data_IF_684038948231
#
_entry.id   IF_684038948231
#
_cell.length_a   1.000
_cell.length_b   1.000
_cell.length_c   1.000
_cell.angle_alpha   90.00
_cell.angle_beta   90.00
_cell.angle_gamma   90.00
#
_symmetry.space_group_name_H-M   'P 1'
#
loop_
_entity.id
_entity.type
_entity.pdbx_description
1 polymer ?
#
# COMPACT_ATOMS: atom_id res chain seq x y z
N UNK A 1 21.11 0.74 -24.75
CA UNK A 1 20.15 2.03 -24.32
C UNK A 1 21.01 3.53 -24.51
N UNK A 2 20.67 4.19 -25.38
CA UNK A 2 21.29 6.27 -25.46
C UNK A 2 20.53 6.94 -24.20
N UNK A 3 19.42 5.83 -24.36
CA UNK A 3 18.39 7.18 -22.95
C UNK A 3 18.74 6.84 -21.35
N UNK A 4 18.43 7.90 -20.44
CA UNK A 4 18.44 7.86 -19.03
C UNK A 4 16.90 7.88 -18.61
N UNK A 5 16.07 7.68 -18.07
CA UNK A 5 14.93 7.36 -17.89
C UNK A 5 15.02 7.21 -16.04
N UNK A 6 14.65 7.92 -15.76
CA UNK A 6 14.24 8.37 -14.01
C UNK A 6 12.90 8.80 -13.14
N UNK A 7 12.54 7.92 -12.69
CA UNK A 7 11.03 8.91 -12.05
C UNK A 7 11.82 8.91 -10.42
N UNK A 8 11.45 10.17 -10.17
CA UNK A 8 11.58 10.61 -8.68
C UNK A 8 9.97 11.03 -8.26
N UNK A 9 9.42 10.13 -7.24
CA UNK A 9 8.45 10.31 -6.52
C UNK A 9 8.40 10.28 -4.97
N UNK A 10 7.44 11.27 -4.33
CA UNK A 10 7.76 10.86 -3.07
C UNK A 10 6.05 10.94 -2.74
N UNK A 11 5.70 10.19 -0.82
CA UNK A 11 4.38 10.30 -0.66
C UNK A 11 3.42 11.19 -0.39
N UNK A 12 2.21 10.84 -1.16
CA UNK A 12 1.39 11.95 -1.48
C UNK A 12 2.22 12.98 -1.46
N UNK A 13 1.59 14.31 -1.11
CA UNK A 13 2.08 15.33 -1.36
C UNK A 13 3.23 16.41 -0.64
N UNK A 14 3.75 14.93 -0.12
CA UNK A 14 5.16 15.48 1.04
C UNK A 14 5.83 16.21 0.40
N UNK A 15 6.78 16.40 -0.34
CA UNK A 15 7.30 17.35 -1.61
C UNK A 15 6.64 18.18 -2.69
N UNK A 16 6.70 19.25 -2.60
CA UNK A 16 6.13 19.81 -3.54
C UNK A 16 6.89 19.27 -5.07
N UNK A 17 5.82 19.73 -6.18
CA UNK A 17 6.84 19.31 -7.61
C UNK A 17 8.33 20.78 -7.86
N UNK A 18 8.54 21.53 -7.20
CA UNK A 18 9.12 22.25 -7.13
C UNK A 18 10.40 21.81 -5.92
N UNK A 19 10.33 21.52 -4.76
CA UNK A 19 11.51 20.52 -3.99
C UNK A 19 11.91 19.26 -4.71
N UNK A 20 10.91 18.86 -5.24
CA UNK A 20 11.50 17.32 -6.35
C UNK A 20 12.31 17.65 -7.60
N UNK A 21 11.77 18.92 -8.21
CA UNK A 21 12.73 19.35 -9.42
C UNK A 21 14.45 19.67 -9.19
N UNK A 22 14.29 20.75 -7.40
CA UNK A 22 15.68 20.92 -6.89
C UNK A 22 16.06 19.53 -6.62
N UNK A 23 15.97 18.08 -6.33
CA UNK A 23 15.97 17.17 -5.81
C UNK A 23 16.37 16.54 -6.90
N UNK A 24 15.86 16.77 -8.18
CA UNK A 24 16.55 16.18 -9.14
C UNK A 24 17.42 16.39 -10.03
N UNK A 25 17.73 18.30 -10.24
CA UNK A 25 18.71 18.49 -10.62
C UNK A 25 19.93 18.20 -9.93
N UNK A 26 19.82 18.14 -8.67
CA UNK A 26 20.78 17.58 -7.37
C UNK A 26 21.93 16.20 -7.99
N UNK A 27 20.18 15.89 -8.36
CA UNK A 27 20.26 13.96 -8.45
C UNK A 27 21.20 13.54 -9.62
N UNK A 28 20.99 14.55 -10.76
CA UNK A 28 21.56 14.83 -12.32
C UNK A 28 23.08 15.29 -11.85
N UNK A 29 23.08 16.03 -11.35
CA UNK A 29 25.05 16.85 -10.99
C UNK A 29 25.18 15.43 -10.42
N UNK A 30 25.04 14.78 -9.20
CA UNK A 30 25.78 14.00 -8.40
C UNK A 30 25.80 12.56 -9.46
N UNK A 31 25.00 12.41 -10.35
CA UNK A 31 25.10 11.21 -11.34
C UNK A 31 25.72 11.10 -12.63
N UNK A 32 26.23 12.34 -13.07
CA UNK A 32 27.42 13.22 -13.92
C UNK A 32 26.31 13.37 -15.45
N UNK A 33 25.13 13.87 -15.09
CA UNK A 33 24.29 14.18 -16.30
C UNK A 33 23.68 15.39 -16.32
N UNK A 34 24.56 16.15 -16.00
CA UNK A 34 24.23 17.49 -15.74
C UNK A 34 25.45 18.83 -16.85
N UNK A 35 25.85 18.31 -17.53
CA UNK A 35 26.85 18.99 -18.16
C UNK A 35 26.16 19.89 -18.99
N UNK A 36 27.20 21.13 -19.25
CA UNK A 36 26.66 22.29 -20.27
C UNK A 36 26.15 21.80 -21.57
N UNK A 37 24.54 22.07 -22.32
CA UNK A 37 24.39 21.17 -23.19
C UNK A 37 23.56 20.04 -23.49
N UNK A 38 23.78 19.30 -22.06
CA UNK A 38 22.81 17.96 -22.11
C UNK A 38 21.89 18.04 -22.19
N UNK A 39 21.18 17.33 -23.22
CA UNK A 39 19.62 17.26 -23.34
C UNK A 39 18.72 16.60 -22.28
N UNK A 40 17.80 17.92 -21.85
CA UNK A 40 17.07 17.25 -20.44
C UNK A 40 15.85 18.01 -20.73
N UNK A 41 14.30 16.61 -20.17
CA UNK A 41 13.54 17.09 -20.29
C UNK A 41 12.97 16.13 -18.55
N UNK A 42 12.47 16.92 -18.18
CA UNK A 42 11.78 17.02 -16.77
C UNK A 42 10.26 16.90 -17.17
N UNK A 43 9.64 16.74 -16.24
CA UNK A 43 8.02 17.13 -16.34
C UNK A 43 6.87 16.38 -15.19
N UNK A 44 6.59 16.79 -15.01
CA UNK A 44 5.40 16.51 -13.33
C UNK A 44 3.96 15.41 -13.94
N UNK A 45 3.82 14.74 -13.43
CA UNK A 45 2.68 13.60 -13.93
C UNK A 45 2.05 13.94 -12.48
N UNK A 46 0.02 13.96 -12.92
CA UNK A 46 -0.90 14.26 -11.82
C UNK A 46 -1.39 13.27 -12.09
N UNK A 47 -1.30 11.88 -12.62
CA UNK A 47 -1.88 10.86 -12.49
C UNK A 47 -2.53 9.76 -11.46
N UNK A 48 -1.75 9.78 -10.43
CA UNK A 48 -1.40 9.35 -9.34
C UNK A 48 -1.62 10.15 -7.86
N UNK A 49 -1.64 9.74 -6.85
CA UNK A 49 -2.23 10.44 -5.77
C UNK A 49 -0.45 10.98 -4.98
N UNK A 50 0.22 10.44 -5.22
CA UNK A 50 1.73 10.94 -5.03
C UNK A 50 2.02 11.90 -6.07
N UNK A 51 2.63 12.83 -5.45
CA UNK A 51 3.68 14.04 -6.58
C UNK A 51 4.79 13.19 -6.76
N UNK A 52 4.94 12.89 -8.44
CA UNK A 52 6.18 12.61 -9.01
C UNK A 52 6.24 13.18 -10.53
N UNK A 53 8.16 13.34 -10.94
CA UNK A 53 8.80 14.09 -11.62
C UNK A 53 9.18 12.76 -12.66
N UNK A 54 9.22 12.77 -14.09
CA UNK A 54 10.19 12.08 -14.86
C UNK A 54 11.27 13.08 -15.40
N UNK A 55 12.53 11.88 -15.19
CA UNK A 55 13.39 13.01 -16.12
C UNK A 55 14.12 12.08 -16.53
N UNK A 56 14.50 12.77 -18.24
CA UNK A 56 14.74 11.97 -19.53
C UNK A 56 15.98 13.03 -19.94
N UNK A 57 16.64 12.07 -20.38
CA UNK A 57 18.11 12.71 -20.60
C UNK A 57 19.01 11.36 -21.54
N UNK A 58 20.22 11.75 -22.21
CA UNK A 58 20.98 11.22 -22.84
C UNK A 58 21.55 10.44 -21.76
N UNK A 59 22.41 9.61 -22.48
CA UNK A 59 23.68 8.42 -22.48
C UNK A 59 25.07 9.08 -22.33
N UNK A 60 24.67 10.05 -23.33
CA UNK A 60 25.55 10.14 -24.14
C UNK A 60 25.75 11.87 -24.18
N UNK A 61 27.19 12.00 -23.74
CA UNK A 61 27.33 13.95 -23.34
C UNK A 61 27.49 14.84 -24.51
N UNK A 62 27.51 15.86 -24.28
CA UNK A 62 27.18 16.56 -25.31
C UNK A 62 28.69 17.41 -26.43
N UNK A 63 29.89 16.42 -25.78
CA UNK A 63 31.36 15.97 -26.15
C UNK A 63 30.99 14.78 -27.05
N UNK A 64 30.53 13.92 -27.04
CA UNK A 64 30.08 12.44 -27.63
C UNK A 64 30.68 11.56 -27.01
N UNK A 65 31.08 11.54 -25.80
CA UNK A 65 31.72 10.49 -24.78
C UNK A 65 30.57 9.83 -24.05
N UNK A 66 30.47 8.20 -23.95
CA UNK A 66 29.31 7.57 -23.31
C UNK A 66 29.57 8.03 -21.25
N UNK A 67 28.63 8.77 -21.03
CA UNK A 67 28.43 8.62 -19.82
C UNK A 67 28.70 7.22 -18.84
N UNK A 68 29.37 7.34 -17.56
CA UNK A 68 29.81 5.91 -17.11
C UNK A 68 28.38 5.10 -16.67
N UNK A 69 27.80 4.14 -17.39
CA UNK A 69 26.95 3.93 -16.23
C UNK A 69 27.27 2.35 -15.28
N UNK A 70 28.29 2.45 -15.29
CA UNK A 70 28.71 1.23 -14.35
C UNK A 70 28.44 1.14 -12.68
N UNK A 71 27.94 0.17 -12.10
CA UNK A 71 27.41 0.45 -10.90
C UNK A 71 26.15 1.33 -10.80
N UNK A 72 25.43 2.02 -11.76
CA UNK A 72 24.69 2.75 -11.88
C UNK A 72 22.96 2.77 -11.06
N UNK A 73 22.57 1.51 -10.48
CA UNK A 73 21.96 1.49 -9.08
C UNK A 73 22.45 1.65 -8.18
N UNK A 74 23.86 1.09 -7.50
CA UNK A 74 24.43 1.47 -6.71
C UNK A 74 24.62 3.11 -6.29
N UNK A 75 25.05 3.22 -7.26
CA UNK A 75 25.21 5.41 -7.59
C UNK A 75 23.95 5.85 -7.02
N UNK A 76 23.03 5.61 -7.78
CA UNK A 76 21.80 5.91 -8.09
C UNK A 76 21.16 6.13 -6.48
N UNK A 77 21.46 4.86 -5.52
CA UNK A 77 20.63 5.22 -4.25
C UNK A 77 21.67 5.50 -3.27
N UNK A 78 23.09 5.18 -3.40
CA UNK A 78 23.69 6.23 -2.72
C UNK A 78 23.56 7.60 -2.71
N UNK A 79 23.91 8.28 -3.59
CA UNK A 79 23.44 9.63 -4.32
C UNK A 79 22.10 9.92 -3.38
N UNK A 80 21.04 8.99 -3.87
CA UNK A 80 19.38 9.35 -3.06
C UNK A 80 19.68 9.63 -1.60
N UNK A 81 20.36 8.78 -1.37
CA UNK A 81 20.57 8.72 0.49
C UNK A 81 21.03 9.39 0.50
N UNK A 82 22.25 10.25 0.48
CA UNK A 82 23.11 11.52 0.28
C UNK A 82 21.99 13.24 0.17
N UNK A 83 21.70 12.87 -0.77
CA UNK A 83 20.35 14.04 -0.75
C UNK A 83 19.33 13.87 0.04
N UNK A 84 19.08 12.69 0.43
CA UNK A 84 17.57 12.83 1.61
C UNK A 84 18.56 13.04 2.81
N UNK A 85 19.50 12.51 3.13
CA UNK A 85 20.27 12.96 4.62
C UNK A 85 20.44 14.56 4.47
N UNK A 86 20.61 15.57 3.61
CA UNK A 86 20.46 16.73 3.80
C UNK A 86 19.56 17.73 3.95
N UNK A 87 18.16 17.24 3.20
CA UNK A 87 16.86 17.80 3.02
C UNK A 87 16.51 17.29 4.61
N UNK A 88 16.19 15.87 5.01
CA UNK A 88 15.42 15.64 5.98
C UNK A 88 16.46 15.62 7.18
N UNK A 89 17.33 15.38 7.28
CA UNK A 89 18.29 15.49 8.66
C UNK A 89 19.25 13.54 8.22
N UNK A 90 20.06 13.71 9.11
CA UNK A 90 20.23 11.88 8.81
C UNK A 90 19.08 11.21 9.30
N UNK A 91 18.98 10.70 8.89
CA UNK A 91 17.99 9.12 9.26
C UNK A 91 18.87 8.46 9.54
N UNK A 92 19.45 8.10 10.75
CA UNK A 92 19.83 7.06 11.21
C UNK A 92 19.51 5.69 11.00
N UNK A 93 19.83 4.92 9.58
CA UNK A 93 19.45 3.68 8.95
C UNK A 93 20.31 2.49 10.39
N UNK A 94 19.20 1.78 10.98
CA UNK A 94 19.91 1.15 11.83
C UNK A 94 21.17 0.19 11.09
N UNK A 95 22.13 -0.16 11.82
CA UNK A 95 23.25 -0.72 11.31
C UNK A 95 23.17 -2.14 11.25
N UNK A 96 23.35 -2.59 9.71
CA UNK A 96 22.85 -4.04 9.83
C UNK A 96 23.30 -5.00 10.80
N UNK A 97 24.72 -4.21 11.99
CA UNK A 97 25.11 -5.15 12.85
C UNK A 97 23.68 -5.46 13.97
N UNK A 98 23.12 -4.14 14.16
CA UNK A 98 21.84 -4.25 14.87
C UNK A 98 20.62 -4.76 14.79
N UNK A 99 20.05 -5.05 13.38
CA UNK A 99 19.12 -5.52 12.82
C UNK A 99 19.36 -7.05 12.68
N UNK A 100 20.58 -7.07 13.26
CA UNK A 100 20.97 -8.95 13.06
C UNK A 100 21.12 -9.21 14.93
N UNK A 101 21.27 -8.12 15.44
CA UNK A 101 21.10 -8.87 16.75
C UNK A 101 19.82 -9.07 17.23
N UNK A 102 18.71 -7.77 16.33
CA UNK A 102 17.27 -8.03 16.85
C UNK A 102 17.30 -9.39 16.80
N UNK A 103 17.21 -9.73 15.07
CA UNK A 103 16.58 -10.97 14.66
C UNK A 103 17.30 -12.01 15.42
N UNK A 104 18.62 -11.88 15.93
CA UNK A 104 19.20 -13.26 16.65
C UNK A 104 18.13 -13.08 18.19
N UNK A 105 17.56 -12.27 18.66
CA UNK A 105 16.65 -12.31 19.91
C UNK A 105 15.72 -13.00 19.66
N UNK A 106 15.05 -13.27 18.58
CA UNK A 106 13.90 -13.84 18.11
C UNK A 106 13.96 -15.67 18.88
N UNK A 107 12.68 -16.07 19.06
CA UNK A 107 12.65 -17.47 19.39
C UNK A 107 12.69 -18.15 18.08
N UNK A 108 13.19 -18.59 17.35
CA UNK A 108 13.36 -19.27 16.12
C UNK A 108 14.14 -20.94 16.13
N UNK A 109 13.51 -21.62 15.45
CA UNK A 109 14.20 -23.18 15.73
C UNK A 109 15.25 -23.11 14.02
N UNK A 110 15.13 -22.24 13.47
CA UNK A 110 15.78 -23.15 11.61
C UNK A 110 16.88 -21.67 11.12
N UNK A 111 17.49 -21.71 10.46
CA UNK A 111 18.03 -20.60 9.41
C UNK A 111 16.98 -20.14 8.24
N UNK A 112 16.14 -20.96 8.27
CA UNK A 112 14.67 -20.47 7.47
C UNK A 112 14.16 -19.34 8.06
N UNK A 113 13.65 -20.15 9.38
CA UNK A 113 12.97 -18.97 10.01
C UNK A 113 13.72 -17.85 10.88
N UNK A 114 15.04 -17.84 10.43
CA UNK A 114 15.71 -16.63 10.91
C UNK A 114 15.60 -15.48 9.30
N UNK A 115 15.87 -16.12 8.47
CA UNK A 115 15.85 -15.38 7.22
C UNK A 115 14.47 -15.00 6.73
N UNK A 116 13.69 -15.42 7.45
CA UNK A 116 12.03 -14.66 7.22
C UNK A 116 11.99 -13.54 8.79
N UNK A 117 12.60 -14.05 9.65
CA UNK A 117 12.88 -12.80 10.46
C UNK A 117 13.40 -11.47 9.34
N UNK A 118 14.60 -11.84 9.09
CA UNK A 118 15.25 -10.40 8.45
C UNK A 118 14.44 -10.18 6.94
N UNK A 119 13.90 -11.09 6.42
CA UNK A 119 12.57 -10.40 5.37
C UNK A 119 11.81 -9.71 5.92
N UNK A 120 10.99 -10.05 6.96
CA UNK A 120 9.63 -9.13 7.90
C UNK A 120 10.64 -8.14 8.40
N UNK A 121 11.50 -7.65 8.38
CA UNK A 121 12.44 -6.66 8.49
C UNK A 121 12.82 -5.78 7.67
N UNK A 122 12.79 -6.56 6.16
CA UNK A 122 13.02 -5.55 5.22
C UNK A 122 14.48 -6.03 4.21
N UNK A 123 15.25 -7.00 4.77
CA UNK A 123 16.55 -7.65 4.07
C UNK A 123 16.25 -8.84 3.73
N UNK A 124 16.44 -9.34 2.53
CA UNK A 124 16.63 -10.43 1.94
C UNK A 124 17.98 -11.15 2.61
N UNK A 125 18.45 -12.23 2.50
CA UNK A 125 18.90 -13.11 3.13
C UNK A 125 19.22 -14.30 1.48
N UNK A 126 20.63 -14.20 1.45
CA UNK A 126 21.11 -15.42 -0.17
C UNK A 126 22.31 -16.05 1.05
N UNK A 127 21.95 -17.25 0.50
CA UNK A 127 23.19 -18.59 0.70
C UNK A 127 24.28 -18.19 -0.03
N UNK A 128 25.30 -18.36 0.79
CA UNK A 128 26.62 -18.32 -0.23
C UNK A 128 26.91 -20.10 -0.72
N UNK A 129 26.75 -20.25 -1.60
CA UNK A 129 27.29 -21.60 -2.81
C UNK A 129 28.46 -22.61 -2.13
N UNK A 130 29.63 -21.51 -1.50
CA UNK A 130 30.78 -22.10 -1.40
C UNK A 130 31.30 -22.13 0.40
N UNK A 131 30.48 -21.48 0.98
CA UNK A 131 30.76 -20.94 2.55
C UNK A 131 29.41 -21.52 3.77
N UNK A 132 29.73 -21.41 4.56
CA UNK A 132 28.47 -21.46 5.53
C UNK A 132 28.04 -20.36 6.24
N UNK A 133 28.37 -19.44 5.23
CA UNK A 133 27.67 -17.78 5.41
C UNK A 133 25.99 -17.62 4.74
N UNK A 134 25.41 -16.72 5.05
CA UNK A 134 24.65 -16.13 4.78
C UNK A 134 24.72 -14.46 4.48
N UNK A 135 24.62 -14.13 3.42
CA UNK A 135 24.70 -12.97 2.75
C UNK A 135 23.63 -12.17 3.14
N UNK A 136 22.85 -10.74 3.82
CA UNK A 136 22.17 -9.77 4.02
C UNK A 136 22.18 -8.50 3.17
N UNK A 137 21.15 -8.57 2.53
CA UNK A 137 20.71 -7.72 1.21
C UNK A 137 19.80 -6.66 1.61
N UNK A 138 20.02 -5.64 1.53
CA UNK A 138 18.70 -4.04 1.48
C UNK A 138 18.70 -3.76 0.33
N UNK A 139 17.71 -3.55 -0.72
CA UNK A 139 17.53 -2.86 -1.86
C UNK A 139 18.13 -3.37 -3.05
N UNK A 140 19.03 -4.78 -3.51
CA UNK A 140 19.74 -5.12 -3.78
C UNK A 140 21.24 -5.11 -4.04
N UNK A 141 21.72 -4.15 -2.62
CA UNK A 141 22.72 -4.50 -2.39
C UNK A 141 22.80 -5.41 -0.83
N UNK A 142 24.57 -5.66 -1.09
CA UNK A 142 25.15 -6.05 0.43
C UNK A 142 25.42 -5.62 1.55
N UNK A 143 24.83 -5.70 2.59
CA UNK A 143 24.87 -4.81 4.02
C UNK A 143 25.74 -5.44 4.49
N UNK A 144 26.00 -6.87 4.87
CA UNK A 144 27.17 -7.92 5.29
C UNK A 144 26.76 -8.84 5.14
N UNK A 145 27.59 -10.51 5.84
CA UNK A 145 27.40 -11.28 6.08
C UNK A 145 27.11 -11.60 7.53
N UNK A 146 26.69 -13.10 7.28
CA UNK A 146 26.50 -13.80 8.91
C UNK A 146 26.83 -15.68 8.88
N UNK A 147 27.66 -15.67 9.86
CA UNK A 147 28.37 -17.24 9.74
C UNK A 147 26.95 -17.70 10.17
N UNK A 148 26.63 -19.08 9.62
CA UNK A 148 25.33 -19.93 9.96
C UNK A 148 25.45 -20.65 11.41
N UNK A 149 26.52 -21.27 11.08
CA UNK A 149 26.61 -21.38 13.07
C UNK A 149 26.94 -20.31 14.04
N UNK A 150 26.53 -19.08 14.12
CA UNK A 150 25.75 -17.86 14.86
C UNK A 150 24.83 -18.48 14.63
N UNK A 151 24.21 -18.42 13.93
CA UNK A 151 22.32 -18.30 13.60
C UNK A 151 22.15 -19.31 14.47
N UNK A 152 22.36 -20.98 13.84
CA UNK A 152 21.91 -22.03 14.61
C UNK A 152 22.14 -22.23 16.17
N UNK A 153 23.67 -21.20 16.66
CA UNK A 153 23.81 -21.49 18.22
C UNK A 153 22.53 -20.71 18.96
N UNK A 154 22.20 -19.74 18.58
CA UNK A 154 21.13 -19.20 18.96
C UNK A 154 19.58 -19.50 18.98
N UNK A 155 19.49 -20.87 18.16
CA UNK A 155 18.49 -21.34 17.48
C UNK A 155 17.89 -22.28 19.02
N UNK A 156 16.78 -22.33 18.98
CA UNK A 156 16.15 -23.22 19.99
C UNK A 156 15.81 -24.57 19.27
N UNK A 157 15.76 -25.95 20.82
CA UNK A 157 15.61 -26.89 19.89
C UNK A 157 14.08 -27.00 19.09
N UNK A 158 13.17 -26.74 20.10
CA UNK A 158 11.96 -26.76 19.75
C UNK A 158 11.16 -25.42 20.12
N UNK A 159 10.47 -24.74 19.57
CA UNK A 159 9.39 -23.42 19.76
C UNK A 159 8.08 -24.21 18.99
N UNK A 160 7.43 -24.37 20.09
CA UNK A 160 6.07 -24.63 19.17
C UNK A 160 4.88 -23.59 19.72
N UNK A 161 3.63 -22.98 19.38
CA UNK A 161 2.90 -22.67 20.24
C UNK A 161 1.90 -23.25 20.92
N UNK A 162 1.79 -23.46 21.82
CA UNK A 162 0.72 -23.60 23.16
C UNK A 162 -0.69 -23.99 22.27
N UNK A 163 -1.53 -24.60 22.91
CA UNK A 163 -3.31 -24.98 22.18
C UNK A 163 -3.74 -23.44 22.11
N UNK A 164 -3.65 -23.03 23.01
CA UNK A 164 -4.52 -21.33 23.39
C UNK A 164 -3.99 -20.83 21.73
N UNK A 165 -2.75 -20.33 21.55
CA UNK A 165 -1.95 -19.39 20.60
C UNK A 165 -2.22 -20.06 19.59
N UNK A 166 -2.00 -21.00 19.22
CA UNK A 166 -2.61 -21.75 17.88
C UNK A 166 -4.30 -22.10 17.36
N UNK A 167 -5.17 -22.38 18.38
CA UNK A 167 -6.32 -21.72 18.18
C UNK A 167 -6.70 -20.24 18.07
N UNK A 168 -6.09 -19.42 18.34
CA UNK A 168 -6.38 -17.81 18.62
C UNK A 168 -5.58 -17.50 17.44
N UNK A 169 -4.10 -17.74 16.33
CA UNK A 169 -3.77 -17.56 15.89
C UNK A 169 -4.70 -18.03 14.15
N UNK A 170 -5.12 -19.36 14.75
CA UNK A 170 -5.56 -20.25 13.21
C UNK A 170 -7.21 -19.37 13.08
N UNK A 171 -7.37 -18.93 14.40
CA UNK A 171 -9.14 -17.90 14.38
C UNK A 171 -8.97 -16.89 13.65
N UNK A 172 -7.89 -15.92 13.85
CA UNK A 172 -7.13 -15.07 13.46
C UNK A 172 -6.64 -14.69 11.59
N UNK A 173 -6.22 -16.17 11.28
CA UNK A 173 -5.93 -16.17 9.94
C UNK A 173 -7.22 -16.32 9.05
N UNK A 174 -7.89 -17.52 9.29
CA UNK A 174 -9.35 -17.70 9.17
C UNK A 174 -10.26 -16.70 8.56
N UNK A 175 -10.28 -15.76 9.44
CA UNK A 175 -10.85 -14.61 9.62
C UNK A 175 -10.66 -13.47 8.66
N UNK A 176 -8.90 -13.35 8.91
CA UNK A 176 -8.33 -12.24 7.96
C UNK A 176 -8.50 -12.75 6.77
N UNK A 177 -8.21 -13.77 6.21
CA UNK A 177 -8.45 -14.49 4.83
C UNK A 177 -9.73 -14.59 4.04
N UNK A 178 -10.99 -14.57 4.83
CA UNK A 178 -11.87 -14.05 4.34
C UNK A 178 -12.35 -12.66 4.19
N UNK A 179 -11.15 -11.71 4.92
CA UNK A 179 -11.41 -10.63 4.65
C UNK A 179 -10.65 -9.97 3.78
N UNK A 180 -9.87 -10.99 2.64
CA UNK A 180 -8.50 -10.04 1.74
C UNK A 180 -9.12 -10.84 0.62
N UNK A 181 -8.54 -10.37 -0.78
CA UNK A 181 -8.55 -10.66 -1.77
C UNK A 181 -7.53 -11.74 -2.25
N UNK A 182 -6.39 -11.50 -1.73
CA UNK A 182 -5.01 -12.05 -2.06
C UNK A 182 -4.08 -12.07 -0.54
N UNK A 183 -2.90 -13.05 -0.98
CA UNK A 183 -2.21 -12.76 0.22
C UNK A 183 -1.31 -11.79 0.73
N UNK A 184 -0.98 -10.97 -0.38
CA UNK A 184 -0.41 -9.94 -0.14
C UNK A 184 -1.39 -8.88 0.65
N UNK A 185 -2.62 -8.58 0.38
CA UNK A 185 -3.81 -7.85 1.54
C UNK A 185 -3.71 -8.52 2.99
N UNK A 186 -3.74 -9.82 2.54
CA UNK A 186 -3.72 -10.83 4.25
C UNK A 186 -2.79 -10.86 5.00
N UNK A 187 -1.41 -10.54 4.41
CA UNK A 187 -0.23 -10.57 5.01
C UNK A 187 -0.06 -8.63 5.35
N UNK A 188 -0.90 -7.31 4.84
CA UNK A 188 -0.92 -6.47 5.12
C UNK A 188 -1.98 -6.21 6.40
N UNK A 189 -2.96 -7.02 6.45
CA UNK A 189 -3.93 -6.92 7.58
C UNK A 189 -3.28 -7.60 9.08
N UNK A 190 -2.47 -8.89 8.36
CA UNK A 190 -2.12 -9.29 9.95
C UNK A 190 -0.45 -8.31 10.56
N UNK A 191 0.11 -7.85 9.38
CA UNK A 191 1.47 -7.24 9.60
C UNK A 191 0.70 -6.00 10.29
N UNK A 192 -0.91 -4.86 10.33
CA UNK A 192 -1.14 -3.91 10.61
C UNK A 192 -1.87 -3.94 11.85
N UNK A 193 -2.35 -4.55 12.25
CA UNK A 193 -3.70 -5.20 13.19
C UNK A 193 -3.13 -5.93 14.34
N UNK A 194 -2.04 -6.96 14.08
CA UNK A 194 -1.03 -7.90 15.29
C UNK A 194 0.22 -8.08 14.77
N UNK A 195 0.82 -6.50 14.23
CA UNK A 195 2.69 -6.41 14.62
C UNK A 195 3.14 -8.44 14.10
N UNK A 196 2.21 -9.12 13.21
CA UNK A 196 2.54 -10.06 12.86
C UNK A 196 2.72 -10.18 11.42
N UNK A 197 3.92 -11.06 10.77
CA UNK A 197 4.55 -10.73 9.42
C UNK A 197 4.10 -12.14 8.90
N UNK A 198 3.39 -12.33 7.90
CA UNK A 198 3.61 -13.65 6.97
C UNK A 198 4.79 -13.48 5.85
N UNK A 199 5.76 -14.43 6.15
CA UNK A 199 6.68 -14.93 4.92
C UNK A 199 6.59 -16.09 4.28
N UNK A 200 6.53 -15.48 2.67
CA UNK A 200 5.88 -16.97 2.17
C UNK A 200 7.10 -17.12 1.28
N UNK A 201 7.24 -18.97 1.86
CA UNK A 201 8.42 -19.77 1.79
C UNK A 201 8.18 -20.49 -0.13
N UNK A 202 9.01 -19.84 -1.14
CA UNK A 202 9.22 -20.60 -2.22
C UNK A 202 8.90 -19.93 -3.37
N UNK A 203 8.03 -20.32 -4.46
CA UNK A 203 8.11 -18.91 -5.56
C UNK A 203 7.31 -18.20 -5.26
N UNK A 204 7.07 -16.54 -5.42
CA UNK A 204 6.25 -15.56 -5.40
C UNK A 204 4.74 -16.07 -5.98
N UNK A 205 4.46 -16.63 -6.68
CA UNK A 205 3.05 -17.01 -7.53
C UNK A 205 2.37 -18.47 -6.58
N UNK A 206 3.73 -19.18 -6.09
CA UNK A 206 3.22 -21.11 -5.57
C UNK A 206 4.32 -21.21 -4.89
N UNK A 207 3.96 -20.57 -3.68
CA UNK A 207 4.26 -20.95 -2.52
C UNK A 207 4.03 -21.90 -1.92
N UNK A 208 5.04 -22.91 -1.20
CA UNK A 208 4.84 -24.18 -1.02
C UNK A 208 4.45 -23.95 0.77
N UNK A 209 4.54 -23.05 1.28
CA UNK A 209 4.48 -22.70 3.10
C UNK A 209 4.88 -21.42 3.02
N UNK A 210 4.65 -21.05 4.55
CA UNK A 210 4.68 -19.63 5.05
C UNK A 210 6.04 -19.87 6.74
N UNK A 211 5.58 -18.59 7.00
CA UNK A 211 6.44 -18.75 8.07
C UNK A 211 5.45 -17.44 9.08
N UNK A 212 5.08 -17.66 10.13
CA UNK A 212 5.01 -16.66 11.00
C UNK A 212 5.57 -16.37 11.95
N UNK A 213 6.13 -14.54 11.24
CA UNK A 213 6.61 -13.91 12.53
C UNK A 213 6.06 -12.83 13.49
N UNK A 214 5.90 -13.39 14.86
CA UNK A 214 5.56 -12.27 15.70
C UNK A 214 6.16 -11.29 16.32
N UNK A 215 6.14 -10.22 15.86
CA UNK A 215 7.29 -9.00 16.62
C UNK A 215 6.93 -8.52 17.95
N UNK A 216 5.94 -8.85 18.43
CA UNK A 216 5.96 -8.28 19.61
C UNK A 216 5.97 -9.22 20.63
N UNK A 217 6.03 -10.30 20.54
CA UNK A 217 6.92 -11.45 21.10
C UNK A 217 7.69 -11.96 20.73
N UNK A 218 8.71 -11.79 20.02
CA UNK A 218 9.64 -11.81 19.23
C UNK A 218 9.68 -13.44 19.14
N UNK A 219 8.46 -14.32 18.57
CA UNK A 219 8.76 -15.71 18.07
C UNK A 219 8.41 -16.08 16.90
N UNK A 220 8.77 -16.90 16.38
CA UNK A 220 8.71 -17.51 14.99
C UNK A 220 8.05 -18.91 14.97
N UNK A 221 7.27 -19.05 14.25
CA UNK A 221 6.21 -20.43 13.62
C UNK A 221 5.92 -21.04 12.50
N UNK A 222 6.04 -22.28 12.05
CA UNK A 222 6.02 -22.58 11.14
C UNK A 222 4.39 -22.70 10.87
N UNK A 223 4.19 -21.65 9.44
CA UNK A 223 2.85 -21.44 8.99
C UNK A 223 1.79 -22.85 9.10
N UNK A 224 2.28 -23.73 8.29
CA UNK A 224 1.23 -25.58 8.85
C UNK A 224 0.56 -25.96 10.27
N UNK A 225 1.57 -24.86 11.02
CA UNK A 225 1.28 -25.42 12.41
C UNK A 225 -0.46 -24.66 12.94
N UNK A 226 -1.06 -23.77 11.74
CA UNK A 226 -2.54 -22.96 12.22
C UNK A 226 -3.28 -23.43 11.11
N UNK A 227 -2.40 -23.14 9.70
CA UNK A 227 -3.00 -23.75 8.54
C UNK A 227 -2.50 -24.18 7.61
N UNK A 228 -2.94 -24.81 6.65
CA UNK A 228 -2.30 -25.29 5.41
C UNK A 228 -1.88 -24.55 4.73
N UNK A 229 -0.74 -24.32 3.57
CA UNK A 229 -0.52 -23.55 2.57
C UNK A 229 -1.97 -23.08 1.92
N UNK A 230 -2.91 -24.71 1.24
CA UNK A 230 -3.37 -24.63 0.36
C UNK A 230 -5.11 -23.79 1.18
N UNK A 231 -4.99 -24.27 1.94
CA UNK A 231 -6.45 -23.35 3.38
C UNK A 231 -6.28 -21.98 3.36
N UNK A 232 -4.80 -21.21 3.61
CA UNK A 232 -4.54 -20.16 3.55
C UNK A 232 -4.57 -19.29 2.71
N UNK A 233 -4.76 -20.14 1.19
CA UNK A 233 -4.44 -19.42 0.00
C UNK A 233 -5.61 -19.84 -0.70
N UNK A 234 -6.68 -20.11 -0.04
CA UNK A 234 -8.09 -20.22 -0.92
C UNK A 234 -9.24 -19.40 -0.33
N UNK A 235 -8.91 -18.16 -1.90
CA UNK A 235 -9.33 -16.61 -1.64
C UNK A 235 -10.56 -16.93 -2.27
N UNK A 236 -11.45 -16.22 -1.76
CA UNK A 236 -12.77 -16.49 -2.69
C UNK A 236 -12.65 -15.51 -4.04
N UNK A 237 -13.72 -16.30 -5.04
CA UNK A 237 -13.51 -15.03 -6.14
C UNK A 237 -14.53 -13.81 -6.02
N UNK A 238 -14.06 -12.77 -6.95
CA UNK A 238 -15.00 -11.94 -6.65
C UNK A 238 -16.17 -11.54 -6.76
N UNK A 239 -17.03 -12.31 -7.93
CA UNK A 239 -18.23 -13.14 -8.27
C UNK A 239 -18.91 -13.55 -7.22
N UNK A 240 -18.57 -14.50 -6.59
CA UNK A 240 -18.87 -15.25 -5.56
C UNK A 240 -19.49 -14.20 -4.12
N UNK A 241 -18.06 -13.25 -4.06
CA UNK A 241 -18.55 -12.36 -3.36
C UNK A 241 -19.39 -11.08 -2.98
N UNK A 242 -19.34 -10.80 -4.81
CA UNK A 242 -20.01 -9.37 -4.94
C UNK A 242 -21.59 -10.17 -4.46
N UNK A 243 -22.04 -11.72 -4.76
CA UNK A 243 -23.57 -11.62 -4.87
C UNK A 243 -24.01 -12.33 -3.42
N UNK A 244 -23.08 -12.74 -2.68
CA UNK A 244 -23.27 -12.91 -1.25
C UNK A 244 -22.87 -10.98 -0.48
N UNK A 245 -22.20 -10.08 -0.99
CA UNK A 245 -22.50 -9.11 -0.63
C UNK A 245 -24.09 -8.08 -1.17
N UNK A 246 -24.67 -8.78 -2.28
CA UNK A 246 -25.76 -8.13 -2.89
C UNK A 246 -26.85 -8.85 -1.67
N UNK A 247 -26.84 -10.38 -1.36
CA UNK A 247 -27.40 -10.66 -0.68
C UNK A 247 -27.82 -10.22 0.88
N UNK A 248 -26.53 -10.27 1.16
CA UNK A 248 -26.47 -9.49 2.73
C UNK A 248 -27.19 -8.23 2.90
N UNK A 249 -27.12 -7.43 2.04
CA UNK A 249 -27.46 -5.67 1.78
C UNK A 249 -29.31 -5.89 1.81
N UNK A 250 -29.34 -6.92 0.75
CA UNK A 250 -31.00 -7.26 0.51
C UNK A 250 -31.37 -7.62 2.37
N UNK A 251 -31.08 -8.74 2.41
CA UNK A 251 -31.45 -8.93 4.21
C UNK A 251 -31.53 -8.32 4.79
N UNK A 252 -30.39 -7.64 5.22
CA UNK A 252 -30.59 -6.19 6.24
C UNK A 252 -31.60 -5.16 5.75
N UNK A 253 -31.68 -4.87 4.31
CA UNK A 253 -33.08 -4.10 4.17
C UNK A 253 -33.92 -4.20 4.49
N UNK A 254 -34.50 -5.68 4.11
CA UNK A 254 -35.78 -6.52 4.51
C UNK A 254 -36.01 -6.46 5.97
N UNK A 255 -34.74 -6.54 7.05
CA UNK A 255 -35.08 -6.45 8.25
C UNK A 255 -35.25 -5.23 8.71
N UNK A 256 -34.51 -4.18 8.03
CA UNK A 256 -34.82 -2.94 8.62
C UNK A 256 -34.39 -1.92 7.19
N UNK A 257 -35.69 -1.73 6.97
CA UNK A 257 -35.69 -0.66 5.77
C UNK A 257 -35.02 0.54 6.14
N UNK A 258 -35.08 1.11 7.13
CA UNK A 258 -34.63 2.41 7.03
C UNK A 258 -33.27 2.33 7.33
N UNK A 259 -32.06 1.14 7.59
CA UNK A 259 -31.01 1.41 7.14
C UNK A 259 -30.18 2.34 6.15
N UNK A 260 -29.52 3.11 7.01
CA UNK A 260 -28.56 4.02 5.92
C UNK A 260 -27.72 3.74 5.64
N UNK A 261 -27.05 3.89 4.25
CA UNK A 261 -25.32 3.87 3.44
C UNK A 261 -24.51 3.37 4.77
N UNK A 262 -24.88 4.32 5.59
CA UNK A 262 -23.19 4.30 6.74
C UNK A 262 -23.71 3.06 7.45
N UNK A 263 -24.92 2.89 8.19
CA UNK A 263 -25.23 1.58 8.76
C UNK A 263 -24.51 0.51 8.26
N UNK A 264 -25.52 0.12 7.08
CA UNK A 264 -25.05 -0.91 5.97
C UNK A 264 -23.01 -1.04 5.71
N UNK A 265 -22.48 -0.13 6.10
CA UNK A 265 -21.20 -0.01 5.72
C UNK A 265 -20.50 -0.20 6.68
N UNK A 266 -21.00 -0.20 7.87
CA UNK A 266 -20.50 -0.88 9.24
C UNK A 266 -20.37 -2.01 9.00
N UNK A 267 -21.61 -2.49 8.53
CA UNK A 267 -21.71 -3.98 8.80
C UNK A 267 -20.84 -4.48 7.38
N UNK A 268 -20.63 -4.60 6.64
CA UNK A 268 -20.47 -4.70 5.59
C UNK A 268 -18.77 -4.58 5.78
N UNK A 269 -17.89 -3.56 6.11
CA UNK A 269 -16.66 -3.45 6.48
C UNK A 269 -16.60 -4.63 7.03
N UNK A 270 -16.87 -4.90 8.67
CA UNK A 270 -16.85 -6.09 9.30
C UNK A 270 -17.00 -7.57 9.17
N UNK A 271 -18.00 -8.19 7.83
CA UNK A 271 -18.25 -9.09 7.43
C UNK A 271 -17.07 -9.26 6.27
N UNK A 272 -17.13 -8.25 5.71
CA UNK A 272 -16.56 -8.55 3.97
C UNK A 272 -15.50 -7.16 3.32
N UNK A 273 -15.34 -6.50 4.64
CA UNK A 273 -13.80 -5.63 4.40
C UNK A 273 -14.20 -4.70 3.41
N UNK A 274 -15.23 -4.18 2.72
CA UNK A 274 -15.63 -3.47 1.50
C UNK A 274 -16.63 -2.45 1.87
N UNK A 275 -16.94 -1.43 1.04
CA UNK A 275 -17.97 -0.79 1.69
C UNK A 275 -18.82 -0.19 0.15
N UNK A 276 -19.89 0.75 0.18
CA UNK A 276 -20.63 1.08 -0.73
C UNK A 276 -20.14 2.38 -0.96
N UNK A 277 -19.56 2.75 -1.94
CA UNK A 277 -19.30 4.08 -2.62
C UNK A 277 -20.02 4.69 -3.75
N UNK A 278 -20.97 5.72 -3.81
CA UNK A 278 -21.36 6.51 -4.50
C UNK A 278 -22.25 5.22 -5.43
N UNK A 279 -23.35 4.14 -4.74
CA UNK A 279 -23.58 3.12 -5.36
C UNK A 279 -23.16 1.97 -5.83
N UNK A 280 -21.62 1.57 -5.51
CA UNK A 280 -20.64 0.92 -5.92
C UNK A 280 -20.28 0.41 -5.07
N UNK A 281 -19.68 -1.32 -5.47
CA UNK A 281 -18.97 -1.93 -4.41
C UNK A 281 -18.29 -2.34 -4.81
N UNK A 282 -16.74 -2.41 -4.35
CA UNK A 282 -15.17 -2.77 -4.97
C UNK A 282 -14.53 -3.84 -4.08
N UNK A 283 -14.25 -4.62 -4.79
CA UNK A 283 -13.01 -6.10 -4.54
C UNK A 283 -12.32 -6.58 -5.23
N UNK A 284 -11.02 -6.13 -5.17
CA UNK A 284 -10.13 -6.88 -5.59
C UNK A 284 -10.08 -5.87 -6.88
N UNK A 285 -9.87 -5.27 -7.35
CA UNK A 285 -9.87 -4.11 -8.39
C UNK A 285 -11.03 -4.68 -9.03
N UNK A 286 -11.95 -5.02 -9.05
CA UNK A 286 -13.28 -5.77 -9.66
C UNK A 286 -14.47 -3.97 -8.95
N UNK A 287 -15.73 -4.23 -9.67
CA UNK A 287 -16.38 -3.34 -8.74
C UNK A 287 -17.64 -3.48 -9.69
N UNK A 288 -18.70 -3.52 -8.96
CA UNK A 288 -20.36 -3.80 -9.01
C UNK A 288 -20.80 -2.69 -8.79
N UNK A 289 -22.14 -2.07 -9.73
CA UNK A 289 -23.02 -1.16 -9.22
C UNK A 289 -23.90 -1.84 -8.85
N UNK A 290 -24.81 -1.19 -7.50
CA UNK A 290 -25.45 -1.91 -6.87
C UNK A 290 -27.13 -1.57 -7.67
N UNK A 291 -28.01 -2.30 -7.57
CA UNK A 291 -29.21 -2.51 -8.35
C UNK A 291 -29.76 -0.97 -7.76
N UNK A 292 -30.66 -0.17 -9.01
CA UNK A 292 -31.40 0.92 -8.79
C UNK A 292 -31.92 0.97 -7.97
N UNK A 293 -32.76 0.58 -7.43
CA UNK A 293 -33.81 -0.13 -6.43
C UNK A 293 -33.05 -0.05 -5.08
N UNK A 294 -32.08 -0.54 -4.63
CA UNK A 294 -31.41 -0.57 -3.91
C UNK A 294 -30.69 0.83 -3.49
N UNK A 295 -29.84 1.31 -4.20
CA UNK A 295 -29.38 2.82 -4.63
C UNK A 295 -30.23 3.81 -3.92
N UNK A 296 -31.27 3.67 -4.82
CA UNK A 296 -32.62 4.86 -4.36
C UNK A 296 -33.08 4.51 -3.14
N UNK A 297 -33.39 3.44 -2.39
CA UNK A 297 -33.84 3.44 -1.08
C UNK A 297 -32.71 4.03 0.04
N UNK A 298 -31.14 3.87 -0.31
CA UNK A 298 -30.21 4.02 0.72
C UNK A 298 -30.34 5.89 0.65
N UNK A 299 -30.77 6.24 -0.43
CA UNK A 299 -30.59 7.67 -0.88
C UNK A 299 -31.99 8.29 0.03
N UNK A 300 -33.45 7.55 0.18
CA UNK A 300 -34.08 8.25 0.65
C UNK A 300 -33.87 8.19 2.16
N UNK A 301 -33.38 6.65 2.42
CA UNK A 301 -33.10 6.82 4.08
C UNK A 301 -32.12 7.90 4.81
N UNK A 302 -31.09 8.33 3.46
CA UNK A 302 -30.21 9.35 3.72
C UNK A 302 -30.92 10.42 3.95
N UNK A 303 -31.82 11.06 3.00
CA UNK A 303 -32.70 12.40 3.74
C UNK A 303 -33.60 12.13 4.44
N UNK A 304 -34.18 11.21 4.53
CA UNK A 304 -35.07 10.63 5.91
C UNK A 304 -34.32 11.12 7.18
N UNK A 305 -32.96 10.56 7.33
CA UNK A 305 -31.91 10.76 8.18
C UNK A 305 -31.79 12.44 8.91
N UNK A 306 -31.02 13.16 7.56
CA UNK A 306 -31.54 14.66 7.85
C UNK A 306 -32.59 15.58 7.92
N UNK A 307 -33.80 14.17 7.74
CA UNK A 307 -35.02 15.45 8.13
C UNK A 307 -35.16 16.18 6.55
N UNK A 308 -34.41 15.62 5.30
CA UNK A 308 -35.15 16.61 4.63
C UNK A 308 -36.07 15.66 3.71
N UNK A 309 -37.21 16.00 3.71
CA UNK A 309 -38.95 14.91 2.80
C UNK A 309 -38.10 15.72 1.15
N UNK A 310 -38.72 14.82 0.40
CA UNK A 310 -38.58 15.26 -1.06
C UNK A 310 -39.82 15.71 -0.94
N UNK A 311 -39.83 17.11 -1.28
CA UNK A 311 -41.27 17.80 -1.82
C UNK A 311 -41.34 16.96 -3.51
N UNK A 312 -43.02 16.17 -3.50
CA UNK A 312 -43.01 15.89 -4.28
C UNK A 312 -43.61 17.38 -4.98
N UNK A 313 -42.90 17.01 -6.12
CA UNK A 313 -42.67 18.38 -7.10
C UNK A 313 -43.84 17.42 -8.27
N UNK A 314 -45.25 17.64 -8.39
CA UNK A 314 -45.68 17.02 -9.38
C UNK A 314 -45.73 17.85 -11.00
N UNK A 315 -45.48 16.58 -11.70
CA UNK A 315 -45.29 17.07 -12.83
C UNK A 315 -46.48 17.59 -13.42
N UNK A 316 -46.14 19.10 -13.90
CA UNK A 316 -47.55 19.64 -14.51
C UNK A 316 -46.51 20.64 -15.79
N UNK A 317 -46.47 20.21 -17.28
CA UNK A 317 -46.53 21.01 -18.07
C UNK A 317 -45.32 21.50 -18.56
N UNK A 318 -45.04 21.02 -19.84
CA UNK A 318 -44.50 21.26 -21.31
C UNK A 318 -45.27 22.37 -21.54
N UNK A 319 -44.31 23.59 -22.20
CA UNK A 319 -45.02 24.86 -23.12
C UNK A 319 -45.14 26.29 -22.41
N UNK A 320 -43.79 26.77 -22.85
CA UNK A 320 -43.76 27.64 -23.18
C UNK A 320 -42.31 28.59 -23.08
N UNK A 321 -41.93 28.86 -24.71
CA UNK A 321 -41.28 29.30 -25.00
C UNK A 321 -40.39 30.88 -24.29
N UNK A 322 -39.17 31.65 -24.06
CA UNK A 322 -39.02 32.58 -23.12
C UNK A 322 -38.81 33.82 -23.90
N UNK A 323 -39.31 34.86 -23.80
CA UNK A 323 -38.51 35.99 -24.66
C UNK A 323 -37.26 36.81 -24.53
N UNK A 324 -36.84 36.95 -25.24
CA UNK A 324 -35.57 37.63 -25.33
C UNK A 324 -35.59 38.85 -24.76
N UNK A 325 -34.79 39.67 -24.17
CA UNK A 325 -34.67 41.09 -23.79
C UNK A 325 -33.46 41.56 -22.97
N UNK A 326 -32.38 41.65 -23.16
CA UNK A 326 -31.68 43.07 -22.89
C UNK A 326 -30.58 42.67 -21.73
N UNK A 327 -29.21 42.74 -22.00
CA UNK A 327 -27.86 43.17 -21.15
C UNK A 327 -28.15 43.98 -20.37
N UNK A 328 -27.50 44.15 -19.11
CA UNK A 328 -27.23 45.31 -18.33
C UNK A 328 -26.14 44.56 -17.24
N UNK A 329 -24.80 44.71 -17.15
CA UNK A 329 -24.14 43.97 -16.16
C UNK A 329 -23.87 45.21 -14.30
N UNK A 330 -23.89 43.94 -13.50
CA UNK A 330 -23.67 44.89 -12.38
C UNK A 330 -22.40 43.29 -11.58
N UNK A 331 -21.89 44.05 -11.53
CA UNK A 331 -20.33 42.94 -10.79
C UNK A 331 -21.45 42.86 -9.18
N UNK A 332 -20.88 42.00 -8.54
CA UNK A 332 -21.16 41.64 -7.01
C UNK A 332 -20.03 40.85 -6.34
N UNK A 333 -19.32 41.46 -5.98
CA UNK A 333 -18.09 40.70 -5.16
C UNK A 333 -18.80 40.06 -4.56
N UNK A 334 -18.47 38.67 -4.19
CA UNK A 334 -18.89 37.43 -3.05
C UNK A 334 -17.90 37.44 -2.33
N UNK A 335 -18.08 38.13 -0.95
CA UNK A 335 -17.25 37.85 -0.30
C UNK A 335 -16.81 36.46 0.52
N UNK A 336 -15.92 35.93 0.70
CA UNK A 336 -16.47 34.16 1.32
C UNK A 336 -16.42 34.60 3.23
N UNK A 337 -17.39 34.19 3.82
CA UNK A 337 -17.76 34.13 5.23
C UNK A 337 -16.44 33.08 5.70
N UNK A 338 -15.54 33.28 6.83
CA UNK A 338 -14.86 32.88 7.45
C UNK A 338 -15.61 32.09 8.84
N UNK A 339 -15.07 30.48 8.74
CA UNK A 339 -15.04 29.67 10.16
C UNK A 339 -16.23 29.61 10.82
N UNK A 340 -16.58 28.38 11.10
CA UNK A 340 -17.28 28.00 12.03
C UNK A 340 -16.90 26.86 12.66
N UNK A 341 -16.33 26.09 13.41
CA UNK A 341 -15.27 24.78 13.52
C UNK A 341 -16.66 23.39 13.48
N UNK A 342 -16.05 22.65 12.99
CA UNK A 342 -16.74 21.56 12.65
C UNK A 342 -15.68 20.28 13.46
N UNK A 343 -15.91 19.88 14.42
CA UNK A 343 -14.85 18.58 15.46
C UNK A 343 -14.13 17.76 14.45
N UNK A 344 -12.90 17.36 14.62
CA UNK A 344 -11.82 16.69 13.34
C UNK A 344 -12.49 15.44 13.61
N UNK A 345 -13.10 14.78 13.76
CA UNK A 345 -13.38 13.40 13.53
C UNK A 345 -13.14 12.15 11.93
N UNK A 346 -13.38 12.81 11.12
CA UNK A 346 -13.43 12.89 9.73
C UNK A 346 -11.81 12.73 8.71
N UNK A 347 -10.89 13.27 9.34
CA UNK A 347 -10.09 13.53 8.88
C UNK A 347 -9.13 12.72 8.77
N UNK A 348 -9.12 11.94 10.36
CA UNK A 348 -7.74 10.78 10.96
C UNK A 348 -8.35 9.60 10.25
N UNK A 349 -9.34 9.04 9.63
CA UNK A 349 -9.55 7.62 8.93
C UNK A 349 -9.31 8.12 6.93
N UNK A 350 -9.42 9.27 6.48
CA UNK A 350 -9.18 9.45 5.26
C UNK A 350 -7.55 9.80 5.17
N UNK A 351 -6.77 10.04 5.84
CA UNK A 351 -5.12 9.74 5.86
C UNK A 351 -5.15 8.44 5.98
N UNK A 352 -6.15 7.71 6.68
CA UNK A 352 -5.81 5.88 6.55
C UNK A 352 -5.74 5.30 5.65
N UNK A 353 -6.53 5.60 4.88
CA UNK A 353 -7.54 5.31 3.39
C UNK A 353 -6.18 5.92 2.44
N UNK A 354 -5.48 6.71 2.56
CA UNK A 354 -4.75 7.16 1.48
C UNK A 354 -3.46 6.25 1.68
N UNK A 355 -2.92 5.77 3.09
CA UNK A 355 -1.61 4.97 3.44
C UNK A 355 -1.79 3.85 2.84
N UNK A 356 -3.27 3.13 2.18
CA UNK A 356 -3.18 1.75 2.08
C UNK A 356 -2.72 1.64 0.08
N UNK A 357 -2.60 2.55 -0.17
CA UNK A 357 -2.67 2.99 -1.90
C UNK A 357 -0.86 2.69 -2.12
N UNK A 358 -0.05 3.26 -1.22
CA UNK A 358 1.36 3.77 -1.20
C UNK A 358 1.85 2.17 -1.34
N UNK A 359 1.94 1.11 -0.75
CA UNK A 359 2.69 -0.03 -0.60
C UNK A 359 2.27 -0.59 -1.96
N UNK A 360 1.25 -0.77 -2.59
CA UNK A 360 0.80 -1.64 -4.09
C UNK A 360 1.78 -0.77 -5.02
N UNK A 361 1.81 0.94 -5.21
CA UNK A 361 2.55 1.06 -5.98
C UNK A 361 4.49 0.56 -5.71
N UNK A 362 4.51 0.32 -5.22
CA UNK A 362 5.73 0.13 -4.45
C UNK A 362 6.06 -1.51 -4.95
N UNK A 363 5.53 -2.01 -4.71
CA UNK A 363 5.47 -3.31 -4.78
C UNK A 363 5.08 -3.42 -6.30
N UNK A 364 4.26 -2.81 -7.19
CA UNK A 364 4.44 -2.70 -8.58
C UNK A 364 5.56 -1.91 -9.25
N UNK A 365 6.11 -1.02 -9.12
CA UNK A 365 6.84 -0.76 -9.24
C UNK A 365 8.37 -1.45 -9.30
N UNK A 366 8.20 -2.30 -8.16
CA UNK A 366 9.24 -3.49 -8.19
C UNK A 366 9.53 -4.61 -9.11
N UNK A 367 8.31 -4.65 -9.50
CA UNK A 367 7.62 -6.24 -10.37
C UNK A 367 8.60 -5.14 -12.24
N UNK A 368 8.15 -3.67 -12.15
CA UNK A 368 8.66 -3.65 -13.59
C UNK A 368 10.38 -3.58 -13.63
N UNK A 369 10.87 -3.82 -12.33
CA UNK A 369 12.93 -2.91 -12.51
C UNK A 369 13.12 -4.73 -12.79
N UNK A 370 12.19 -5.46 -12.48
CA UNK A 370 12.79 -7.14 -12.46
C UNK A 370 12.39 -8.01 -14.28
N UNK A 371 12.09 -7.03 -15.19
CA UNK A 371 12.14 -7.77 -16.35
C UNK A 371 13.48 -7.04 -17.52
#
# INVERSE_FOLDING_TARGET
>A
NAQFHVAVSCKGNEYSHQLLLDIAHRYLKEMGYADEGQPLLIYAHHDTPNNHIHIVTSRVAPDGHKIDHAHEKRRSREITLKIMEEFEGRRQEPEVSDIVKEALSYRYTSKAQFCAIMESLGYECKDDDEKPVVHIYRGGQEQGTIQVQLIMRHALKENKPDDKRRRQLRAILQKYRNLSANKEELAAHMKRKFGISLVFVGKADTPYGYIVVGHKNKTVFKGGEFLSIKELLQFEDAATRFAKIEQNIDDLLADNPKLTTADINRILYRQFGTRIHRGTVSWNGETIQLRPEVTEQLRQNYLASRGIHPSAHTATNKNSLPPQGDNRGNDIQVQSPANAGATDTNREWELNGSMDMSVDDEAAQRRKWRR
#
